data_IF_201351075935
#
_entry.id   IF_201351075935
#
_cell.length_a   1.000
_cell.length_b   1.000
_cell.length_c   1.000
_cell.angle_alpha   90.00
_cell.angle_beta   90.00
_cell.angle_gamma   90.00
#
_symmetry.space_group_name_H-M   'P 1'
#
loop_
_entity.id
_entity.type
_entity.pdbx_description
1 polymer ?
#
# COMPACT_ATOMS: atom_id res chain seq x y z
N UNK A 1 -8.84 24.02 -6.41
CA UNK A 1 -7.99 23.14 -5.11
C UNK A 1 -8.84 21.87 -5.33
N UNK A 2 -7.86 20.61 -4.61
CA UNK A 2 -8.34 18.93 -4.54
C UNK A 2 -8.58 19.19 -3.41
N UNK A 3 -9.54 18.79 -2.53
CA UNK A 3 -10.12 19.13 -0.83
C UNK A 3 -10.31 17.88 -1.18
N UNK A 4 -10.37 17.46 0.27
CA UNK A 4 -10.93 16.53 1.36
C UNK A 4 -10.06 16.05 2.20
N UNK A 5 -10.47 15.69 3.59
CA UNK A 5 -10.01 14.61 4.42
C UNK A 5 -9.66 13.74 4.48
N UNK A 6 -9.04 12.99 5.61
CA UNK A 6 -8.62 11.74 5.77
C UNK A 6 -8.70 10.94 7.48
N UNK A 7 -8.58 9.98 7.56
CA UNK A 7 -9.14 9.26 8.65
C UNK A 7 -10.55 9.48 9.40
N UNK A 8 -10.81 10.12 10.33
CA UNK A 8 -11.97 10.35 10.95
C UNK A 8 -12.91 10.66 9.77
N UNK A 9 -12.28 11.64 8.96
CA UNK A 9 -13.61 12.60 7.51
C UNK A 9 -13.44 11.92 6.50
N UNK A 10 -12.89 10.75 6.00
CA UNK A 10 -12.63 10.25 4.86
C UNK A 10 -11.58 9.54 4.57
N UNK A 11 -11.44 8.79 3.47
CA UNK A 11 -9.93 7.62 2.85
C UNK A 11 -9.23 8.02 1.78
N UNK A 12 -9.83 10.16 1.32
CA UNK A 12 -9.06 10.38 -0.03
C UNK A 12 -10.10 9.33 -1.66
N UNK A 13 -9.84 9.53 -2.45
CA UNK A 13 -9.07 10.56 -3.03
C UNK A 13 -9.95 12.06 -2.77
N UNK A 14 -8.97 12.86 -3.03
CA UNK A 14 -9.15 14.71 -2.96
C UNK A 14 -10.44 14.84 -4.04
N UNK A 15 -11.30 15.40 -3.43
CA UNK A 15 -12.43 15.90 -4.61
C UNK A 15 -12.27 17.05 -5.18
N UNK A 16 -12.45 17.20 -6.21
CA UNK A 16 -11.70 18.08 -7.56
C UNK A 16 -10.17 17.88 -8.58
N UNK A 17 -10.02 16.46 -7.19
CA UNK A 17 -8.17 16.18 -7.82
C UNK A 17 -8.30 14.96 -8.82
N UNK A 18 -7.63 15.28 -9.15
CA UNK A 18 -7.26 14.05 -11.11
C UNK A 18 -7.40 12.76 -10.41
N UNK A 19 -7.36 12.09 -9.16
CA UNK A 19 -7.31 10.81 -8.97
C UNK A 19 -9.27 10.47 -8.43
N UNK A 20 -9.88 11.83 -8.86
CA UNK A 20 -11.07 11.45 -8.11
C UNK A 20 -12.19 10.33 -8.75
N UNK A 21 -12.21 10.89 -10.05
CA UNK A 21 -12.99 10.39 -11.20
C UNK A 21 -12.73 8.91 -11.22
N UNK A 22 -11.48 8.20 -10.85
CA UNK A 22 -11.30 6.86 -11.16
C UNK A 22 -11.78 6.59 -10.31
N UNK A 23 -12.19 7.03 -8.84
CA UNK A 23 -13.20 5.97 -7.93
C UNK A 23 -14.41 6.17 -8.29
N UNK A 24 -14.99 6.37 -9.07
CA UNK A 24 -16.53 6.60 -9.43
C UNK A 24 -16.36 5.69 -10.74
N UNK A 25 -15.42 5.09 -11.52
CA UNK A 25 -15.61 4.38 -12.45
C UNK A 25 -16.15 2.43 -12.28
N UNK A 26 -17.27 2.20 -12.70
CA UNK A 26 -17.59 0.70 -12.37
C UNK A 26 -16.69 0.24 -13.51
N UNK A 27 -16.11 -1.05 -12.83
CA UNK A 27 -14.67 -1.68 -14.07
C UNK A 27 -16.49 -2.81 -14.70
N UNK A 28 -16.44 -2.97 -15.97
CA UNK A 28 -17.61 -3.84 -16.67
C UNK A 28 -18.05 -5.41 -16.47
N UNK A 29 -16.10 -6.14 -15.68
CA UNK A 29 -16.31 -6.90 -15.26
C UNK A 29 -16.95 -7.55 -13.75
N UNK A 30 -17.89 -8.23 -13.89
CA UNK A 30 -18.88 -8.69 -12.89
C UNK A 30 -18.22 -9.82 -12.09
N UNK A 31 -17.31 -9.75 -11.42
CA UNK A 31 -16.86 -11.03 -10.80
C UNK A 31 -17.64 -11.64 -9.66
N UNK A 32 -18.25 -12.56 -9.67
CA UNK A 32 -19.02 -13.01 -8.86
C UNK A 32 -18.44 -13.47 -7.42
N UNK A 33 -19.10 -13.06 -6.13
CA UNK A 33 -18.26 -12.41 -5.05
C UNK A 33 -17.96 -14.33 -5.16
N UNK A 34 -16.81 -14.56 -4.20
CA UNK A 34 -16.55 -15.50 -3.89
C UNK A 34 -17.37 -15.99 -2.06
N UNK A 35 -17.44 -16.39 -1.45
CA UNK A 35 -17.79 -17.03 -0.26
C UNK A 35 -17.05 -18.48 0.05
N UNK A 36 -16.65 -18.09 1.04
CA UNK A 36 -15.70 -18.54 1.84
C UNK A 36 -16.23 -20.05 1.84
N UNK A 37 -16.17 -21.42 1.98
CA UNK A 37 -16.32 -22.79 1.96
C UNK A 37 -16.23 -23.27 3.60
N UNK A 38 -17.05 -23.53 3.66
CA UNK A 38 -17.03 -24.04 4.90
C UNK A 38 -15.11 -25.06 5.45
N UNK A 39 -15.07 -25.39 4.56
CA UNK A 39 -13.25 -26.09 4.86
C UNK A 39 -12.47 -24.71 5.19
N UNK A 40 -12.76 -23.86 4.36
CA UNK A 40 -12.21 -22.54 4.65
C UNK A 40 -12.15 -21.88 5.90
N UNK A 41 -13.35 -21.95 5.80
CA UNK A 41 -13.89 -21.03 7.43
C UNK A 41 -13.10 -22.10 8.63
N UNK A 42 -13.18 -23.09 8.54
CA UNK A 42 -12.99 -24.49 9.23
C UNK A 42 -10.90 -24.35 9.58
N UNK A 43 -10.57 -24.04 8.92
CA UNK A 43 -9.20 -23.95 8.62
C UNK A 43 -8.83 -22.45 8.95
N UNK A 44 -9.18 -21.59 8.74
CA UNK A 44 -8.94 -20.43 9.21
C UNK A 44 -9.40 -20.00 10.67
N UNK A 45 -10.37 -20.76 11.18
CA UNK A 45 -10.44 -20.62 12.80
C UNK A 45 -9.71 -21.40 13.68
N UNK A 46 -9.09 -22.93 12.85
CA UNK A 46 -8.34 -23.62 13.47
C UNK A 46 -7.12 -22.15 13.68
N UNK A 47 -6.63 -22.17 12.42
CA UNK A 47 -5.48 -20.49 12.98
C UNK A 47 -5.37 -19.97 13.61
N UNK A 48 -6.53 -19.41 13.66
CA UNK A 48 -6.96 -18.24 14.98
C UNK A 48 -7.08 -18.79 16.19
N UNK A 49 -7.65 -19.94 16.89
CA UNK A 49 -7.68 -20.70 17.68
C UNK A 49 -6.02 -20.81 18.38
N UNK A 50 -5.28 -21.37 17.17
CA UNK A 50 -3.63 -21.33 17.71
C UNK A 50 -3.19 -20.30 18.07
N UNK A 51 -3.20 -18.64 17.85
CA UNK A 51 -3.01 -17.81 17.96
C UNK A 51 -3.39 -16.64 19.32
N UNK A 52 -4.17 -17.57 19.96
CA UNK A 52 -5.03 -16.85 20.96
C UNK A 52 -3.74 -16.24 21.89
N UNK A 53 -2.87 -16.75 22.11
CA UNK A 53 -1.76 -16.49 23.11
C UNK A 53 -0.84 -15.06 22.53
N UNK A 54 -0.29 -14.54 21.21
CA UNK A 54 0.14 -14.51 20.10
C UNK A 54 -0.27 -12.69 20.16
N UNK A 55 -1.10 -11.82 20.86
CA UNK A 55 -1.39 -10.24 20.68
C UNK A 55 -0.42 -9.68 21.36
N UNK A 56 0.52 -9.79 21.83
CA UNK A 56 1.85 -9.16 22.37
C UNK A 56 2.91 -8.99 20.75
N UNK A 57 2.88 -10.19 20.38
CA UNK A 57 3.47 -10.65 18.97
C UNK A 57 3.07 -9.69 17.68
N UNK A 58 1.47 -9.38 17.45
CA UNK A 58 0.86 -8.82 16.95
C UNK A 58 0.97 -7.10 16.91
N UNK A 59 0.97 -6.59 17.97
CA UNK A 59 1.30 -5.72 18.47
C UNK A 59 2.77 -4.93 18.42
N UNK A 60 4.19 -5.82 18.99
CA UNK A 60 5.11 -5.57 18.32
C UNK A 60 5.55 -5.32 17.14
N UNK A 61 4.97 -6.27 16.00
CA UNK A 61 5.22 -6.60 14.52
C UNK A 61 4.70 -5.22 14.22
N UNK A 62 3.50 -4.58 14.27
CA UNK A 62 2.90 -3.75 13.75
C UNK A 62 3.50 -2.30 14.42
N UNK A 63 3.30 -2.46 15.57
CA UNK A 63 4.51 -1.26 16.29
C UNK A 63 6.19 -0.86 15.48
N UNK A 64 6.56 -2.00 15.26
CA UNK A 64 7.90 -2.14 14.73
C UNK A 64 7.28 -1.34 12.89
N UNK A 65 6.65 -1.90 12.75
CA UNK A 65 6.50 -1.06 11.23
C UNK A 65 5.94 0.02 10.72
N UNK A 66 5.40 0.37 12.34
CA UNK A 66 4.63 1.87 12.38
C UNK A 66 6.04 2.51 12.29
N UNK A 67 7.12 2.24 13.89
CA UNK A 67 8.42 2.81 13.83
C UNK A 67 9.29 3.55 12.21
N UNK A 68 9.04 2.61 11.64
CA UNK A 68 9.81 2.79 10.44
C UNK A 68 9.18 3.71 9.53
N UNK A 69 7.73 4.05 9.80
CA UNK A 69 7.07 4.45 8.83
C UNK A 69 7.73 6.27 8.30
N UNK A 70 8.33 6.99 8.86
CA UNK A 70 8.48 8.39 9.08
C UNK A 70 10.15 8.03 7.88
N UNK A 71 10.65 7.27 8.50
CA UNK A 71 11.99 7.35 8.10
C UNK A 71 12.14 6.44 6.85
N UNK A 72 11.58 5.36 6.35
CA UNK A 72 11.18 4.81 5.26
C UNK A 72 10.05 6.16 4.19
N UNK A 73 9.47 6.54 4.72
CA UNK A 73 8.86 7.31 3.85
C UNK A 73 9.77 8.68 3.16
N UNK A 74 10.24 9.20 3.86
CA UNK A 74 11.55 10.17 3.67
C UNK A 74 12.71 9.81 2.81
N UNK A 75 12.89 8.37 2.72
CA UNK A 75 13.74 7.66 2.29
C UNK A 75 13.68 8.57 0.76
N UNK A 76 15.05 8.42 -0.22
CA UNK A 76 14.84 9.14 -1.39
C UNK A 76 14.00 8.20 -2.70
N UNK A 77 13.20 8.27 -3.26
CA UNK A 77 12.70 7.52 -4.40
C UNK A 77 13.86 6.45 -5.00
N UNK A 78 14.71 7.12 -5.44
CA UNK A 78 15.98 6.60 -6.11
C UNK A 78 16.52 5.24 -5.23
N UNK A 79 16.70 5.58 -3.87
CA UNK A 79 17.58 4.70 -2.78
C UNK A 79 15.92 3.58 -2.91
N UNK A 80 14.64 3.76 -2.85
CA UNK A 80 13.60 2.51 -2.68
C UNK A 80 13.66 1.83 -3.87
N UNK A 81 13.50 2.54 -4.97
CA UNK A 81 13.46 1.44 -6.31
C UNK A 81 14.90 0.91 -6.57
N UNK A 82 15.64 1.24 -5.83
CA UNK A 82 17.23 0.75 -6.39
C UNK A 82 16.52 -0.35 -4.98
N UNK A 83 16.37 -0.56 -3.98
CA UNK A 83 16.69 -2.10 -3.29
C UNK A 83 15.45 -2.72 -3.62
N UNK A 84 14.41 -2.42 -4.13
CA UNK A 84 13.39 -2.87 -4.89
C UNK A 84 13.79 -3.54 -6.21
N UNK A 85 14.10 -3.20 -7.12
CA UNK A 85 14.89 -3.89 -7.94
C UNK A 85 15.69 -4.64 -7.96
N UNK A 86 16.74 -4.69 -6.82
CA UNK A 86 17.92 -5.53 -6.20
C UNK A 86 17.21 -6.76 -5.54
N UNK A 87 15.94 -6.72 -4.93
CA UNK A 87 14.76 -8.07 -4.06
C UNK A 87 14.62 -8.22 -5.63
N UNK A 88 13.36 -7.85 -6.41
CA UNK A 88 13.35 -8.27 -8.37
C UNK A 88 14.56 -9.24 -8.62
N UNK A 89 15.92 -8.47 -8.69
CA UNK A 89 16.85 -9.38 -9.41
C UNK A 89 17.48 -10.55 -8.25
N UNK A 90 17.26 -11.15 -7.37
CA UNK A 90 17.60 -11.94 -6.46
C UNK A 90 16.57 -12.85 -6.35
N UNK A 91 15.41 -12.43 -6.98
CA UNK A 91 14.13 -13.38 -6.92
C UNK A 91 14.40 -14.27 -7.93
N UNK A 92 15.07 -13.60 -9.19
CA UNK A 92 14.78 -14.13 -10.44
C UNK A 92 16.12 -14.75 -10.69
N UNK A 93 16.88 -14.96 -9.80
CA UNK A 93 18.35 -15.57 -9.40
C UNK A 93 18.10 -17.23 -8.57
N UNK A 94 17.24 -16.86 -7.26
CA UNK A 94 16.94 -17.41 -6.14
C UNK A 94 15.66 -18.53 -6.51
N UNK A 95 15.84 -19.21 -7.54
CA UNK A 95 14.20 -20.01 -8.00
C UNK A 95 14.04 -21.45 -6.90
N UNK A 96 14.77 -21.69 -5.78
CA UNK A 96 14.49 -22.90 -5.07
C UNK A 96 13.76 -22.04 -3.98
N UNK A 97 13.70 -20.72 -3.77
CA UNK A 97 12.94 -20.14 -2.49
C UNK A 97 11.07 -20.22 -3.21
N UNK A 98 11.09 -19.58 -4.65
CA UNK A 98 9.58 -19.79 -4.83
C UNK A 98 9.31 -20.55 -5.85
N UNK A 99 10.13 -21.81 -5.98
CA UNK A 99 9.64 -23.08 -6.61
C UNK A 99 8.43 -23.44 -6.89
N UNK A 100 7.48 -23.07 -6.48
CA UNK A 100 6.15 -23.72 -6.55
C UNK A 100 5.38 -22.71 -7.34
N UNK A 101 5.72 -21.40 -7.43
CA UNK A 101 5.42 -20.32 -8.01
C UNK A 101 5.26 -20.79 -9.85
N UNK A 102 4.66 -21.06 -10.27
CA UNK A 102 4.48 -21.40 -12.10
C UNK A 102 4.68 -20.16 -12.67
N UNK A 103 4.13 -19.32 -12.36
CA UNK A 103 4.24 -18.16 -12.80
C UNK A 103 4.76 -16.35 -12.51
N UNK A 104 6.05 -17.38 -11.61
CA UNK A 104 7.00 -16.10 -11.40
C UNK A 104 7.99 -15.48 -12.30
N UNK A 105 7.86 -16.03 -13.73
CA UNK A 105 9.06 -15.13 -14.53
C UNK A 105 7.83 -14.03 -15.23
N UNK A 106 6.85 -13.92 -14.68
CA UNK A 106 5.61 -13.28 -15.33
C UNK A 106 5.33 -12.61 -14.62
N UNK A 107 5.07 -12.58 -13.05
CA UNK A 107 4.92 -11.76 -12.02
C UNK A 107 6.28 -11.26 -11.71
N UNK A 108 7.53 -11.69 -11.47
CA UNK A 108 8.42 -10.13 -11.91
C UNK A 108 8.45 -9.42 -13.36
N UNK A 109 8.67 -9.68 -13.87
CA UNK A 109 8.34 -8.63 -15.65
C UNK A 109 6.97 -7.70 -15.13
N UNK A 110 6.25 -7.91 -14.44
CA UNK A 110 4.99 -7.05 -14.64
C UNK A 110 5.44 -6.30 -12.89
N UNK A 111 6.66 -6.59 -12.21
CA UNK A 111 6.80 -6.35 -10.96
C UNK A 111 7.93 -4.48 -11.61
N UNK A 112 8.37 -5.31 -12.31
CA UNK A 112 9.37 -4.78 -13.12
C UNK A 112 8.65 -3.19 -13.33
N UNK A 113 7.71 -3.78 -14.64
CA UNK A 113 6.57 -2.64 -15.19
C UNK A 113 6.14 -1.70 -14.42
N UNK A 114 5.35 -2.66 -13.04
CA UNK A 114 4.83 -1.55 -12.13
C UNK A 114 5.60 -0.56 -11.30
N UNK A 115 7.39 -1.16 -11.02
CA UNK A 115 7.84 -0.24 -10.47
C UNK A 115 8.34 0.72 -11.36
N UNK A 116 8.58 0.63 -12.24
CA UNK A 116 8.96 1.67 -13.21
C UNK A 116 7.36 2.80 -13.30
N UNK A 117 5.98 2.04 -13.61
CA UNK A 117 5.33 3.39 -13.53
C UNK A 117 5.04 4.20 -12.18
N UNK A 118 5.52 3.54 -10.94
CA UNK A 118 5.56 4.25 -9.65
C UNK A 118 6.87 5.29 -9.78
N UNK A 119 7.64 4.99 -10.27
CA UNK A 119 8.72 5.62 -10.00
C UNK A 119 8.26 7.21 -11.25
N UNK A 120 7.79 7.24 -12.43
CA UNK A 120 7.20 7.92 -13.12
C UNK A 120 5.99 8.54 -12.22
N UNK A 121 5.67 8.41 -11.24
CA UNK A 121 4.41 8.78 -10.53
C UNK A 121 4.85 9.65 -9.70
N UNK A 122 5.89 9.30 -9.57
CA UNK A 122 6.49 10.09 -7.61
C UNK A 122 7.78 11.16 -8.35
N UNK A 123 8.39 10.68 -9.13
CA UNK A 123 9.24 11.90 -9.90
C UNK A 123 9.65 12.87 -9.40
N UNK A 124 7.82 13.60 -9.71
CA UNK A 124 7.59 14.82 -9.66
C UNK A 124 6.36 15.19 -9.07
N UNK A 125 6.36 16.21 -8.36
CA UNK A 125 4.75 16.82 -7.54
C UNK A 125 4.04 17.21 -9.45
N UNK A 126 3.03 17.28 -9.28
CA UNK A 126 1.76 17.93 -10.21
C UNK A 126 1.15 18.76 -10.09
N UNK A 127 1.83 20.05 -11.20
CA UNK A 127 1.23 21.08 -11.14
C UNK A 127 -0.16 21.06 -11.62
N UNK A 128 -1.23 21.68 -10.90
CA UNK A 128 -2.59 21.69 -11.25
C UNK A 128 -2.63 23.15 -11.88
N UNK A 129 -4.01 23.22 -12.66
CA UNK A 129 -4.22 24.41 -12.86
C UNK A 129 -4.49 25.38 -11.96
N UNK A 130 -5.02 26.88 -11.77
CA UNK A 130 -5.61 27.83 -10.66
C UNK A 130 -5.57 29.04 -11.53
N UNK A 131 -6.21 29.71 -10.75
CA UNK A 131 -6.44 31.45 -11.39
C UNK A 131 -4.97 31.92 -11.49
N UNK A 132 -5.31 32.94 -12.09
CA UNK A 132 -3.64 33.68 -11.79
C UNK A 132 -3.77 34.35 -10.62
N UNK A 133 -2.22 33.97 -10.11
CA UNK A 133 -1.91 34.50 -8.76
C UNK A 133 -2.09 33.24 -7.74
N UNK A 134 -2.20 32.07 -7.94
CA UNK A 134 -2.94 31.11 -7.46
C UNK A 134 -1.68 29.89 -8.20
N UNK A 135 -0.88 29.41 -7.33
CA UNK A 135 -0.10 27.85 -7.67
C UNK A 135 -0.62 26.84 -6.83
N UNK A 136 -0.91 25.56 -7.63
CA UNK A 136 -1.34 24.48 -7.03
C UNK A 136 -0.57 23.33 -7.10
N UNK A 137 -0.08 22.52 -6.61
CA UNK A 137 0.61 21.65 -6.27
C UNK A 137 0.03 20.52 -5.66
N UNK A 138 0.38 18.84 -6.12
CA UNK A 138 -0.13 17.84 -5.78
C UNK A 138 1.05 16.89 -5.60
N UNK A 139 1.07 16.54 -4.59
CA UNK A 139 2.01 15.30 -3.99
C UNK A 139 1.23 14.17 -3.83
N UNK A 140 2.46 13.05 -4.00
CA UNK A 140 1.48 12.05 -3.21
C UNK A 140 2.73 11.11 -2.09
N UNK A 141 1.92 10.86 -1.41
CA UNK A 141 2.53 10.67 0.02
C UNK A 141 2.16 9.19 0.76
N UNK A 142 2.96 8.28 1.33
CA UNK A 142 2.51 7.37 2.07
C UNK A 142 1.61 7.67 2.66
N UNK A 143 0.69 6.19 2.73
CA UNK A 143 -0.32 6.04 3.80
C UNK A 143 0.02 6.04 5.13
N UNK A 144 1.16 5.28 5.82
CA UNK A 144 1.77 4.85 6.64
C UNK A 144 1.71 3.24 6.74
N UNK A 145 1.46 2.55 7.91
CA UNK A 145 1.81 0.61 7.86
C UNK A 145 0.33 0.12 6.99
N UNK A 146 0.51 -0.61 6.25
CA UNK A 146 -0.16 -1.51 5.17
C UNK A 146 -0.24 -2.85 5.73
N UNK A 147 -1.33 -3.63 6.36
CA UNK A 147 -1.56 -4.58 5.76
C UNK A 147 -1.94 -5.40 4.32
N UNK A 148 -0.63 -6.50 3.92
CA UNK A 148 -0.92 -6.67 2.37
C UNK A 148 -1.16 -8.69 2.41
N UNK A 149 -2.87 -8.67 2.09
CA UNK A 149 -3.22 -10.00 2.70
C UNK A 149 -2.72 -11.14 1.71
N UNK A 150 -2.17 -12.07 1.61
CA UNK A 150 -2.37 -13.27 0.85
C UNK A 150 -2.99 -14.77 1.70
N UNK A 151 -4.28 -14.61 1.16
CA UNK A 151 -5.07 -15.22 1.95
C UNK A 151 -4.87 -16.70 0.30
N UNK A 152 -5.74 -17.61 1.11
CA UNK A 152 -5.78 -18.75 0.50
C UNK A 152 -5.99 -19.23 -1.39
N UNK A 153 -6.19 -18.09 -1.80
CA UNK A 153 -6.78 -18.04 -3.29
C UNK A 153 -6.48 -16.76 -3.97
N UNK A 154 -5.60 -15.69 -2.95
CA UNK A 154 -4.69 -14.79 -3.54
C UNK A 154 -3.43 -15.33 -3.99
N UNK A 155 -3.66 -14.52 -5.91
CA UNK A 155 -2.70 -14.83 -6.92
C UNK A 155 -1.28 -14.15 -6.37
N UNK A 156 -0.27 -14.67 -6.37
CA UNK A 156 1.70 -14.76 -6.27
C UNK A 156 1.25 -13.21 -6.49
N UNK A 157 0.96 -13.21 -8.16
CA UNK A 157 1.15 -11.78 -8.93
C UNK A 157 0.36 -10.49 -7.88
N UNK A 158 -0.74 -10.81 -7.53
CA UNK A 158 -1.44 -9.34 -6.89
C UNK A 158 -0.53 -8.99 -5.66
N UNK A 159 -0.31 -10.41 -4.32
CA UNK A 159 0.59 -10.03 -3.22
C UNK A 159 1.66 -9.54 -3.89
N UNK A 160 2.40 -9.59 -4.91
CA UNK A 160 4.05 -8.81 -5.06
C UNK A 160 3.59 -7.63 -5.12
N UNK A 161 2.46 -7.03 -6.54
CA UNK A 161 2.34 -6.33 -6.71
C UNK A 161 2.06 -5.53 -5.38
N UNK A 162 0.98 -5.79 -4.71
CA UNK A 162 0.64 -4.96 -3.40
C UNK A 162 2.00 -4.55 -2.70
N UNK A 163 3.35 -5.65 -2.23
CA UNK A 163 4.15 -5.45 -1.58
C UNK A 163 5.12 -4.32 -2.31
N UNK A 164 5.51 -4.38 -3.81
CA UNK A 164 5.65 -3.65 -4.41
C UNK A 164 5.45 -2.29 -4.48
N UNK A 165 3.94 -1.94 -4.70
CA UNK A 165 3.31 -0.54 -4.43
C UNK A 165 3.27 -0.06 -3.67
N UNK A 166 3.42 -0.42 -2.28
CA UNK A 166 3.65 -0.21 -1.04
C UNK A 166 4.79 0.42 -0.57
N UNK A 167 5.97 -0.68 -0.80
CA UNK A 167 7.07 -0.15 -0.13
C UNK A 167 7.48 0.96 -1.49
N UNK A 168 7.07 1.09 -2.89
CA UNK A 168 7.93 1.96 -3.53
C UNK A 168 7.02 3.47 -2.87
N UNK A 169 5.73 3.30 -2.37
CA UNK A 169 5.14 4.00 -2.23
C UNK A 169 5.19 4.90 -1.04
N UNK A 170 6.67 4.22 -0.16
CA UNK A 170 6.37 4.95 1.14
C UNK A 170 6.08 4.57 2.40
N UNK A 171 5.19 2.92 2.09
CA UNK A 171 4.43 2.89 2.76
C UNK A 171 5.22 1.21 3.82
N UNK A 172 5.31 1.40 5.22
CA UNK A 172 5.47 0.03 5.85
C UNK A 172 4.39 -1.27 5.43
N UNK A 173 5.14 -2.31 5.60
CA UNK A 173 4.02 -3.46 5.10
C UNK A 173 4.00 -4.67 6.31
N UNK A 174 2.92 -4.71 6.60
CA UNK A 174 2.57 -5.86 7.57
C UNK A 174 2.08 -7.26 6.29
N UNK A 175 3.00 -8.03 5.81
CA UNK A 175 2.00 -9.14 5.42
C UNK A 175 1.60 -10.18 6.27
N UNK A 176 0.43 -10.38 5.81
CA UNK A 176 -0.68 -11.22 6.77
C UNK A 176 -1.06 -12.23 5.64
N UNK A 177 -0.59 -13.40 6.19
CA UNK A 177 -0.10 -14.55 5.21
C UNK A 177 -0.96 -15.85 5.44
N UNK A 178 -1.24 -16.99 4.58
CA UNK A 178 -2.02 -17.76 4.74
C UNK A 178 -0.76 -18.64 5.36
N UNK A 179 -0.54 -20.22 6.52
CA UNK A 179 0.39 -20.31 6.74
C UNK A 179 1.05 -21.52 5.72
N UNK A 180 0.28 -21.98 4.88
CA UNK A 180 1.06 -22.31 3.52
C UNK A 180 2.06 -21.47 2.58
N UNK A 181 1.84 -20.48 2.95
CA UNK A 181 2.64 -18.74 2.29
C UNK A 181 3.72 -18.62 3.49
N UNK A 182 3.77 -18.88 4.68
CA UNK A 182 4.74 -18.25 5.38
C UNK A 182 6.22 -18.41 4.93
N UNK A 183 6.74 -19.50 4.49
CA UNK A 183 7.85 -19.97 4.23
C UNK A 183 8.52 -18.84 3.06
N UNK A 184 7.70 -18.56 2.09
CA UNK A 184 7.81 -17.54 1.04
C UNK A 184 7.55 -16.41 1.73
N UNK A 185 7.01 -15.70 2.53
CA UNK A 185 6.96 -14.56 2.65
C UNK A 185 8.35 -14.26 3.88
N UNK A 186 9.00 -15.01 4.47
CA UNK A 186 9.84 -14.90 5.11
C UNK A 186 11.26 -14.57 4.52
N UNK A 187 10.75 -15.49 3.27
CA UNK A 187 12.08 -15.26 2.08
C UNK A 187 12.51 -14.11 1.34
N UNK A 188 10.98 -13.32 1.46
CA UNK A 188 10.49 -12.00 0.74
C UNK A 188 11.64 -11.33 1.40
N UNK A 189 11.11 -11.43 2.86
CA UNK A 189 11.15 -10.63 4.15
C UNK A 189 13.09 -10.52 3.91
N UNK A 190 13.93 -11.59 3.68
CA UNK A 190 15.16 -11.73 3.98
C UNK A 190 15.87 -11.18 2.44
N UNK A 191 15.12 -11.45 1.58
CA UNK A 191 15.63 -10.75 0.13
C UNK A 191 15.58 -9.20 0.27
N UNK A 192 14.70 -8.85 1.03
CA UNK A 192 14.32 -7.40 1.05
C UNK A 192 15.14 -6.35 1.99
N UNK A 193 15.65 -7.57 3.48
CA UNK A 193 17.03 -7.15 4.01
C UNK A 193 17.65 -6.95 3.63
N UNK A 194 18.29 -8.08 2.67
CA UNK A 194 19.47 -8.32 2.24
C UNK A 194 19.71 -7.07 0.72
N UNK A 195 18.72 -6.72 0.37
CA UNK A 195 18.85 -5.38 -0.40
C UNK A 195 18.85 -4.22 -0.01
N UNK A 196 18.77 -4.38 1.18
CA UNK A 196 18.64 -2.69 1.94
C UNK A 196 17.65 -2.52 2.55
N UNK A 197 16.49 -2.90 2.48
CA UNK A 197 15.13 -2.32 3.16
C UNK A 197 15.44 -2.24 4.81
N UNK A 198 15.46 -0.87 5.29
CA UNK A 198 15.84 -0.72 7.42
C UNK A 198 14.46 -1.78 7.86
N UNK A 199 15.39 -2.96 8.52
CA UNK A 199 14.59 -3.50 9.49
C UNK A 199 13.17 -3.34 10.00
N UNK A 200 12.38 -3.65 9.96
CA UNK A 200 10.73 -3.91 10.74
C UNK A 200 10.07 -2.96 9.68
N UNK A 201 10.52 -2.39 8.36
CA UNK A 201 9.86 -1.95 7.37
C UNK A 201 8.73 -3.04 6.95
N UNK A 202 9.17 -4.11 6.86
CA UNK A 202 8.72 -4.95 6.00
C UNK A 202 8.39 -6.24 7.62
N UNK A 203 7.22 -6.17 7.79
CA UNK A 203 7.04 -7.93 8.78
C UNK A 203 5.83 -8.80 8.52
N UNK A 204 5.93 -9.63 8.80
CA UNK A 204 5.30 -11.30 8.63
C UNK A 204 4.65 -11.76 9.72
N UNK A 205 2.86 -12.23 9.63
CA UNK A 205 2.16 -12.27 10.29
C UNK A 205 1.42 -13.71 9.66
N UNK A 206 1.05 -14.61 10.61
CA UNK A 206 0.07 -15.29 9.77
C UNK A 206 -1.73 -15.13 9.41
N UNK A 207 -2.42 -15.75 8.88
CA UNK A 207 -3.84 -15.26 8.89
C UNK A 207 -4.66 -15.62 10.28
N UNK A 208 -4.01 -16.21 11.17
CA UNK A 208 -4.46 -16.45 12.66
C UNK A 208 -4.65 -15.19 13.61
N UNK A 209 -3.45 -14.34 12.62
CA UNK A 209 -3.15 -12.96 13.64
C UNK A 209 -4.73 -11.60 12.93
N UNK A 210 -5.21 -12.05 12.07
CA UNK A 210 -5.90 -11.73 10.68
C UNK A 210 -6.48 -9.98 11.72
N UNK A 211 -7.49 -11.06 12.35
CA UNK A 211 -8.64 -10.35 13.21
C UNK A 211 -7.90 -9.22 14.27
N UNK A 212 -7.26 -9.61 14.71
CA UNK A 212 -6.23 -8.64 15.65
C UNK A 212 -5.42 -7.99 15.43
N UNK A 213 -4.76 -7.76 13.73
CA UNK A 213 -3.81 -7.21 13.31
C UNK A 213 -4.99 -5.60 12.55
N UNK A 214 -6.20 -6.56 12.13
CA UNK A 214 -7.42 -5.27 11.29
C UNK A 214 -7.74 -4.72 12.19
N UNK A 215 -7.76 -4.57 13.43
CA UNK A 215 -8.08 -4.41 14.73
C UNK A 215 -7.33 -3.00 14.94
N UNK A 216 -5.93 -2.68 14.72
CA UNK A 216 -4.79 -2.13 15.14
C UNK A 216 -4.99 -1.07 14.63
N UNK A 217 -4.82 0.04 15.54
CA UNK A 217 -4.71 1.32 15.16
C UNK A 217 -3.66 1.97 14.70
N UNK A 218 -2.58 1.45 14.57
CA UNK A 218 -1.56 1.73 13.78
C UNK A 218 -1.20 1.61 12.10
N UNK A 219 -2.53 0.73 11.57
CA UNK A 219 -2.69 0.15 10.43
C UNK A 219 -3.29 1.34 9.70
N UNK A 220 -2.54 1.73 8.42
CA UNK A 220 -3.49 3.02 7.66
C UNK A 220 -4.42 2.26 6.20
N UNK A 221 -4.17 0.81 6.13
CA UNK A 221 -4.84 0.59 5.01
C UNK A 221 -4.96 -0.79 4.64
N UNK A 222 -5.64 -2.08 4.66
CA UNK A 222 -5.82 -3.24 4.81
C UNK A 222 -5.85 -3.61 3.04
N UNK A 223 -4.76 -4.46 2.38
CA UNK A 223 -4.76 -4.15 0.74
C UNK A 223 -5.24 -5.82 0.81
N UNK A 224 -6.20 -6.19 -0.24
CA UNK A 224 -7.22 -7.58 -0.36
C UNK A 224 -7.65 -7.56 -1.80
N UNK A 225 -7.00 -8.80 -2.24
CA UNK A 225 -7.61 -9.02 -3.32
C UNK A 225 -8.65 -9.06 -3.91
N UNK A 226 -9.59 -8.27 -5.16
CA UNK A 226 -10.71 -7.78 -5.03
C UNK A 226 -11.76 -9.71 -5.23
N UNK A 227 -10.95 -10.37 -5.85
CA UNK A 227 -11.86 -12.07 -5.70
C UNK A 227 -11.78 -13.04 -4.38
N UNK A 228 -10.97 -12.57 -3.19
CA UNK A 228 -10.70 -12.98 -1.87
C UNK A 228 -12.14 -13.22 -1.90
N UNK A 229 -12.26 -14.92 -1.12
CA UNK A 229 -13.36 -15.10 -0.60
C UNK A 229 -13.53 -14.16 0.89
N UNK A 230 -12.44 -13.92 1.42
CA UNK A 230 -12.29 -13.10 3.06
C UNK A 230 -12.79 -12.16 2.39
N UNK A 231 -12.99 -11.59 1.87
CA UNK A 231 -13.32 -9.71 1.98
C UNK A 231 -14.65 -8.84 2.38
N UNK A 232 -15.37 -9.86 2.23
CA UNK A 232 -16.55 -10.03 3.23
C UNK A 232 -16.23 -9.51 4.69
N UNK A 233 -15.80 -10.53 5.13
CA UNK A 233 -15.46 -10.71 6.61
C UNK A 233 -14.30 -9.87 7.19
N UNK A 234 -13.22 -9.50 6.58
CA UNK A 234 -12.09 -8.51 6.37
C UNK A 234 -13.41 -7.36 6.28
N UNK A 235 -14.15 -6.57 5.37
CA UNK A 235 -14.93 -5.98 5.41
C UNK A 235 -15.62 -5.30 6.66
N UNK A 236 -16.38 -6.82 7.22
CA UNK A 236 -17.20 -6.32 8.53
C UNK A 236 -16.32 -6.27 10.23
N UNK A 237 -14.89 -6.93 9.83
CA UNK A 237 -13.24 -6.88 10.72
C UNK A 237 -13.20 -5.20 10.70
N UNK A 238 -13.22 -4.43 9.60
CA UNK A 238 -12.64 -3.20 9.48
C UNK A 238 -14.00 -1.88 10.14
N UNK A 239 -15.51 -2.76 9.10
CA UNK A 239 -16.69 -1.38 9.93
C UNK A 239 -16.86 -1.80 11.13
N UNK A 240 -16.25 -2.65 11.52
CA UNK A 240 -16.70 -3.01 13.73
C UNK A 240 -15.59 -1.90 14.02
N UNK A 241 -14.39 -1.14 13.36
CA UNK A 241 -13.76 -0.77 14.05
C UNK A 241 -14.04 0.70 14.87
N UNK A 242 -13.46 0.76 16.03
CA UNK A 242 -13.67 2.52 16.17
C UNK A 242 -12.35 3.43 16.06
N UNK A 243 -12.78 4.97 15.71
CA UNK A 243 -11.82 5.50 15.72
C UNK A 243 -11.44 6.06 14.03
N UNK A 244 -10.52 6.06 13.51
CA UNK A 244 -10.53 6.55 12.21
C UNK A 244 -10.65 5.16 10.81
N UNK A 245 -11.07 5.90 9.88
CA UNK A 245 -11.12 5.06 8.69
C UNK A 245 -9.87 4.22 7.96
N UNK A 246 -10.27 2.87 8.13
CA UNK A 246 -9.06 2.15 7.74
C UNK A 246 -9.81 2.02 6.10
N UNK A 247 -8.98 1.79 5.30
CA UNK A 247 -9.86 1.67 3.89
C UNK A 247 -9.39 0.12 4.12
N UNK A 248 -10.27 -0.32 3.04
CA UNK A 248 -9.94 -1.66 2.73
C UNK A 248 -9.19 -1.41 1.12
N UNK A 249 -8.51 -1.66 0.52
CA UNK A 249 -7.68 -1.34 -0.31
C UNK A 249 -7.78 -3.00 -1.62
N UNK A 250 -8.98 -2.49 -2.75
CA UNK A 250 -9.10 -3.38 -3.79
C UNK A 250 -8.66 -2.78 -5.15
N UNK A 251 -7.78 -3.68 -5.78
CA UNK A 251 -7.77 -2.70 -7.22
C UNK A 251 -8.17 -3.61 -8.60
N UNK A 252 -8.38 -3.49 -9.49
CA UNK A 252 -8.69 -3.99 -10.38
C UNK A 252 -7.88 -3.88 -11.50
N UNK A 253 -6.85 -2.81 -11.15
CA UNK A 253 -5.06 -2.68 -12.35
C UNK A 253 -4.28 -2.47 -11.21
N UNK A 254 -3.04 -2.76 -11.81
CA UNK A 254 -1.74 -2.51 -10.92
C UNK A 254 -1.82 -1.07 -10.69
N UNK A 255 -1.99 -0.06 -11.69
CA UNK A 255 -2.06 1.08 -11.33
C UNK A 255 -3.08 2.11 -11.09
N UNK A 256 -4.32 1.36 -10.28
CA UNK A 256 -5.10 1.97 -9.93
C UNK A 256 -4.87 0.99 -8.12
N UNK A 257 -4.17 0.21 -8.09
CA UNK A 257 -3.24 -0.35 -6.98
C UNK A 257 -2.66 0.59 -6.10
N UNK A 258 -1.85 0.95 -6.75
CA UNK A 258 -0.53 2.09 -6.26
C UNK A 258 -1.22 3.22 -6.06
N UNK A 259 -2.37 3.38 -6.33
CA UNK A 259 -2.97 5.54 -6.31
C UNK A 259 -3.99 5.16 -4.87
N UNK A 260 -4.21 3.70 -4.49
CA UNK A 260 -5.08 3.12 -3.75
C UNK A 260 -3.87 3.58 -2.31
N UNK A 261 -2.94 3.15 -2.49
CA UNK A 261 -1.83 2.86 -1.56
C UNK A 261 -0.96 4.49 -0.61
N UNK A 262 -1.52 5.41 -1.64
CA UNK A 262 -0.66 6.88 -1.57
C UNK A 262 -2.12 7.53 -1.53
N UNK A 263 -1.12 8.81 -0.47
CA UNK A 263 -2.52 9.91 -0.50
C UNK A 263 -2.09 10.93 -1.28
N UNK A 264 -2.89 12.59 -1.32
CA UNK A 264 -2.67 13.57 -2.06
C UNK A 264 -2.75 14.39 -0.94
N UNK A 265 -2.07 15.08 -0.91
CA UNK A 265 -1.26 16.68 -0.52
C UNK A 265 -1.45 17.84 -1.74
N UNK A 266 -2.33 18.60 -1.75
CA UNK A 266 -2.16 20.03 -2.10
C UNK A 266 -1.67 20.69 -1.59
N UNK A 267 -0.49 21.47 -2.11
CA UNK A 267 -0.50 22.69 -1.25
C UNK A 267 -0.83 23.68 -2.30
N UNK A 268 -1.40 25.10 -2.01
CA UNK A 268 -1.56 26.14 -2.42
C UNK A 268 -1.45 26.75 -2.14
N UNK A 269 -0.43 28.11 -2.89
CA UNK A 269 -0.05 28.64 -3.12
C UNK A 269 -0.74 30.14 -3.88
N UNK A 270 -1.40 30.97 -2.60
CA UNK A 270 -2.02 32.35 -3.52
C UNK A 270 -0.88 33.56 -3.29
N UNK A 271 -0.69 33.97 -4.26
CA UNK A 271 0.15 35.26 -4.31
C UNK A 271 -0.42 36.92 -4.82
N UNK A 272 -2.15 36.74 -4.62
CA UNK A 272 -2.46 37.78 -4.57
C UNK A 272 -2.56 38.72 -3.16
N UNK A 273 -2.63 37.69 -2.83
CA UNK A 273 -2.63 38.70 -1.18
C UNK A 273 -1.71 39.41 -0.92
N UNK A 274 -0.19 39.29 -1.54
CA UNK A 274 1.01 40.15 -1.27
C UNK A 274 1.11 41.46 -2.27
N UNK A 275 0.12 41.53 -2.17
CA UNK A 275 0.11 43.18 -2.48
C UNK A 275 1.03 44.15 -3.23
N UNK A 276 1.99 43.70 -4.05
CA UNK A 276 2.69 44.35 -4.57
C UNK A 276 3.99 44.51 -3.93
N UNK A 277 4.34 43.37 -2.85
CA UNK A 277 5.03 42.92 -2.99
C UNK A 277 6.16 41.98 -4.26
N UNK A 278 7.03 42.90 -4.73
CA UNK A 278 8.13 42.33 -5.33
C UNK A 278 8.54 40.76 -5.69
N UNK A 279 9.21 40.77 -4.29
CA UNK A 279 9.84 39.70 -4.05
C UNK A 279 9.05 38.21 -3.72
N UNK A 280 7.72 38.56 -3.58
CA UNK A 280 7.41 36.90 -3.86
C UNK A 280 6.60 36.85 -5.17
N UNK A 281 6.75 38.12 -6.18
CA UNK A 281 6.72 37.85 -7.54
C UNK A 281 7.60 36.71 -8.08
N UNK A 282 8.81 36.70 -8.00
CA UNK A 282 10.38 36.99 -7.93
C UNK A 282 10.40 35.03 -7.58
N UNK A 283 9.72 34.57 -7.07
CA UNK A 283 9.62 33.43 -6.70
C UNK A 283 9.43 32.15 -7.74
N UNK A 284 8.99 32.72 -8.89
CA UNK A 284 8.52 31.51 -9.55
C UNK A 284 9.76 31.51 -11.02
N UNK A 285 10.71 32.15 -10.27
CA UNK A 285 11.80 32.13 -11.62
C UNK A 285 13.14 31.12 -11.21
N UNK A 286 12.84 30.64 -9.74
CA UNK A 286 14.12 29.85 -9.38
C UNK A 286 13.84 28.27 -9.52
N UNK A 287 12.82 27.66 -10.13
CA UNK A 287 12.54 26.61 -9.96
C UNK A 287 12.29 26.11 -11.56
N UNK A 288 13.89 25.76 -11.77
CA UNK A 288 14.49 25.34 -13.12
C UNK A 288 14.99 23.81 -13.09
#
# INVERSE_FOLDING_TARGET
QPFGGRGLSGTGPKAGGPMYLTRLVKHKVSVPSKHLTEEQTSAFDEQAQQVKSAEASVERQISQAKSQELGWSFTPLNTKVSILRQMLAQLASNKVVLAQESELPQTLSAARAQLLFIEKQLKAPKVLPGPTGESNTLYLESRGTLACLRCADTPFNFWMMSIISALAGGNTVVAIVDKKYLSEAQAISSVLEQAGLPTGTFQVLTIGHLATALKHNDLAGAVVDNESPFKSMIGEIIAARKGAILPMITAYTNNDLFHRMVTEKTVTIDTTAAGGNASLMTMESNVG
#
